data_IF_416457184867
#
_entry.id   IF_416457184867
#
_cell.length_a   1.000
_cell.length_b   1.000
_cell.length_c   1.000
_cell.angle_alpha   90.00
_cell.angle_beta   90.00
_cell.angle_gamma   90.00
#
_symmetry.space_group_name_H-M   'P 1'
#
loop_
_entity.id
_entity.type
_entity.pdbx_description
1 polymer ?
#
# COMPACT_ATOMS: atom_id res chain seq x y z
N UNK A 1 -18.59 5.35 19.40
CA UNK A 1 -17.82 4.65 19.54
C UNK A 1 -16.88 4.08 18.04
N UNK A 2 -16.00 4.82 18.09
CA UNK A 2 -15.55 4.80 16.63
C UNK A 2 -14.75 3.62 16.36
N UNK A 3 -15.43 2.55 15.89
CA UNK A 3 -14.78 1.31 14.99
C UNK A 3 -14.73 1.21 13.67
N UNK A 4 -15.59 2.01 12.99
CA UNK A 4 -15.32 2.31 11.27
C UNK A 4 -14.21 2.88 10.90
N UNK A 5 -13.01 4.12 11.93
CA UNK A 5 -11.61 4.38 10.94
C UNK A 5 -10.60 2.98 11.28
N UNK A 6 -10.70 3.02 12.37
CA UNK A 6 -9.60 1.56 12.14
C UNK A 6 -10.01 0.23 11.35
N UNK A 7 -11.47 0.13 10.97
CA UNK A 7 -11.83 -0.97 9.88
C UNK A 7 -11.08 -0.09 8.19
N UNK A 8 -11.80 0.95 8.13
CA UNK A 8 -11.36 1.72 7.00
C UNK A 8 -9.97 1.33 6.60
N UNK A 9 -8.88 1.78 8.07
CA UNK A 9 -7.25 2.35 7.86
C UNK A 9 -6.59 0.62 7.23
N UNK A 10 -7.55 -0.52 7.74
CA UNK A 10 -6.73 -1.99 7.93
C UNK A 10 -7.31 -2.43 6.53
N UNK A 11 -8.49 -2.27 5.83
CA UNK A 11 -9.14 -2.28 4.46
C UNK A 11 -8.15 -1.68 3.56
N UNK A 12 -7.82 -0.26 3.90
CA UNK A 12 -7.03 -0.05 2.87
C UNK A 12 -5.25 -0.23 3.00
N UNK A 13 -4.95 -1.31 3.84
CA UNK A 13 -3.73 -1.63 3.99
C UNK A 13 -3.69 -2.78 3.51
N UNK A 14 -4.42 -3.41 3.27
CA UNK A 14 -4.72 -4.49 2.93
C UNK A 14 -5.08 -4.22 1.31
N UNK A 15 -6.00 -3.61 0.64
CA UNK A 15 -5.81 -2.84 -0.90
C UNK A 15 -4.94 -2.59 -0.69
N UNK A 16 -3.67 -1.82 -0.39
CA UNK A 16 -2.20 -1.39 -0.80
C UNK A 16 -1.45 -2.74 -1.21
N UNK A 17 -1.65 -3.67 -0.49
CA UNK A 17 -0.92 -4.96 -0.22
C UNK A 17 -1.16 -5.24 -1.55
N UNK A 18 -2.71 -5.86 -1.70
CA UNK A 18 -2.87 -6.51 -3.10
C UNK A 18 -2.88 -5.46 -3.94
N UNK A 19 -2.96 -3.94 -4.18
CA UNK A 19 -2.32 -3.07 -5.52
C UNK A 19 -0.78 -3.56 -5.70
N UNK A 20 -0.12 -3.49 -5.10
CA UNK A 20 1.61 -3.68 -4.76
C UNK A 20 1.96 -5.12 -5.25
N UNK A 21 1.18 -5.75 -4.87
CA UNK A 21 1.39 -7.10 -6.02
C UNK A 21 0.92 -7.00 -7.17
N UNK A 22 -0.18 -6.78 -7.64
CA UNK A 22 -0.48 -6.71 -8.79
C UNK A 22 -0.01 -5.86 -9.77
N UNK A 23 0.60 -4.63 -9.88
CA UNK A 23 1.72 -3.95 -9.65
C UNK A 23 3.41 -4.93 -10.04
N UNK A 24 2.90 -5.85 -9.61
CA UNK A 24 4.39 -6.70 -9.62
C UNK A 24 5.19 -6.47 -8.76
N UNK A 25 4.75 -5.77 -7.50
CA UNK A 25 5.88 -5.63 -6.73
C UNK A 25 5.35 -6.56 -5.41
N UNK A 26 5.89 -7.55 -4.82
CA UNK A 26 5.24 -8.76 -4.35
C UNK A 26 6.51 -8.74 -3.00
N UNK A 27 7.83 -8.10 -3.21
CA UNK A 27 8.35 -7.80 -1.89
C UNK A 27 9.48 -6.77 -1.96
N UNK A 28 9.98 -5.60 -1.15
CA UNK A 28 10.17 -4.97 -1.10
C UNK A 28 11.36 -4.95 0.05
N UNK A 29 12.27 -4.46 -0.31
CA UNK A 29 14.18 -4.48 0.10
C UNK A 29 14.09 -5.89 1.16
N UNK A 30 13.79 -6.94 -0.08
CA UNK A 30 13.97 -8.46 1.12
C UNK A 30 13.00 -8.75 1.88
N UNK A 31 12.07 -7.80 2.07
CA UNK A 31 11.04 -8.05 3.18
C UNK A 31 9.75 -7.67 2.33
N UNK A 32 8.67 -8.97 3.24
CA UNK A 32 7.05 -9.07 2.58
C UNK A 32 6.60 -7.81 3.12
N UNK A 33 5.49 -7.71 1.91
CA UNK A 33 4.71 -6.61 2.31
C UNK A 33 4.06 -6.26 3.41
N UNK A 34 3.99 -7.39 3.59
CA UNK A 34 3.20 -7.80 5.09
C UNK A 34 3.94 -7.25 6.34
N UNK A 35 5.46 -7.74 6.25
CA UNK A 35 6.72 -7.07 7.12
C UNK A 35 6.08 -5.80 7.16
N UNK A 36 5.90 -5.07 6.11
CA UNK A 36 5.89 -3.31 5.92
C UNK A 36 5.30 -2.89 6.45
N UNK A 37 5.35 -1.97 7.22
CA UNK A 37 4.15 -0.73 7.83
C UNK A 37 3.84 -0.15 6.71
N UNK A 38 2.04 0.52 7.74
CA UNK A 38 1.18 0.79 6.65
C UNK A 38 1.72 2.29 6.40
N UNK A 39 2.75 2.75 6.55
CA UNK A 39 3.44 4.08 6.44
C UNK A 39 4.16 3.72 4.79
N UNK A 40 5.14 2.57 4.87
CA UNK A 40 5.66 2.07 3.61
C UNK A 40 4.73 1.76 3.06
N UNK A 41 3.98 1.11 2.94
CA UNK A 41 3.23 0.89 1.95
C UNK A 41 1.97 1.91 1.11
N UNK A 42 1.56 2.89 2.31
CA UNK A 42 1.55 4.48 2.07
C UNK A 42 2.41 4.49 0.70
N UNK A 43 3.54 5.39 1.50
CA UNK A 43 4.79 5.75 0.78
C UNK A 43 4.77 5.05 -0.64
N UNK A 44 5.03 4.04 -1.13
CA UNK A 44 5.60 2.87 -2.19
C UNK A 44 3.99 3.34 -2.82
N UNK A 45 2.75 3.36 -2.87
CA UNK A 45 2.08 3.62 -3.29
C UNK A 45 1.60 4.89 -3.64
N UNK A 46 1.72 5.77 -3.28
CA UNK A 46 1.33 7.34 -3.13
C UNK A 46 2.77 7.22 -4.19
N UNK A 47 4.19 7.06 -4.23
CA UNK A 47 5.10 7.09 -5.17
C UNK A 47 4.59 6.32 -6.66
N UNK A 48 3.93 5.65 -6.59
CA UNK A 48 3.63 4.63 -7.57
C UNK A 48 2.41 5.69 -8.41
N UNK A 49 1.67 6.37 -7.35
CA UNK A 49 0.42 6.95 -8.07
C UNK A 49 0.80 8.55 -9.00
N UNK A 50 2.30 8.59 -7.80
CA UNK A 50 3.19 10.24 -8.98
C UNK A 50 3.41 9.56 -9.86
N UNK A 51 3.86 8.30 -10.18
CA UNK A 51 4.53 8.05 -11.32
C UNK A 51 3.41 7.89 -12.66
N UNK A 52 2.32 7.36 -12.33
CA UNK A 52 0.93 7.06 -13.00
C UNK A 52 0.47 8.61 -13.38
N UNK A 53 0.72 9.51 -12.39
CA UNK A 53 0.19 10.94 -12.81
C UNK A 53 1.19 11.39 -14.17
N UNK A 54 2.45 11.31 -13.68
CA UNK A 54 3.34 11.67 -14.99
C UNK A 54 3.72 10.94 -16.45
N UNK A 55 2.52 9.60 -16.23
CA UNK A 55 2.18 8.98 -17.37
C UNK A 55 1.18 9.00 -18.18
N UNK A 56 0.31 10.23 -17.75
CA UNK A 56 -0.90 11.06 -18.12
C UNK A 56 -0.73 12.03 -19.33
#
# INVERSE_FOLDING_TARGET
MSYGLRYAVEQRKKQLIEKLIDVGVYKVLNKQLYELSLDELEKEYNDILKYEDVRA
#
